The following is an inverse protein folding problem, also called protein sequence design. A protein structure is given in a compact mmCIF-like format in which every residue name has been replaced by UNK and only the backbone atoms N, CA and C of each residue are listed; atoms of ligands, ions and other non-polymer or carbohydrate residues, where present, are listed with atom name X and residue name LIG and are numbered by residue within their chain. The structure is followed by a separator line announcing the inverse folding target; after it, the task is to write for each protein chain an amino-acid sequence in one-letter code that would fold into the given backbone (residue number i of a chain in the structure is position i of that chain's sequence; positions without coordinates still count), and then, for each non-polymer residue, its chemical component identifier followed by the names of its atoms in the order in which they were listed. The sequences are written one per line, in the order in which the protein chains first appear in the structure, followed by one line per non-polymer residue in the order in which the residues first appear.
data_IF_318414422560
#
_entry.id   IF_318414422560
#
_cell.length_a   1.000
_cell.length_b   1.000
_cell.length_c   1.000
_cell.angle_alpha   90.00
_cell.angle_beta   90.00
_cell.angle_gamma   90.00
#
_symmetry.space_group_name_H-M   'P 1'
#
loop_
_entity.id
_entity.type
_entity.pdbx_description
1 polymer ?
#
# COMPACT_ATOMS: atom_id res chain seq x y z
N UNK A 1 -8.74 20.64 4.53
CA UNK A 1 -9.45 21.80 5.54
C UNK A 1 -8.96 23.22 6.08
N UNK A 2 -8.45 23.84 4.69
CA UNK A 2 -8.08 24.81 5.31
C UNK A 2 -8.96 25.66 3.86
N UNK A 3 -9.65 26.50 4.13
CA UNK A 3 -10.64 27.12 2.46
C UNK A 3 -10.13 27.93 1.41
N UNK A 4 -8.59 27.30 1.09
CA UNK A 4 -7.82 28.05 0.20
C UNK A 4 -7.19 27.09 -0.64
N UNK A 5 -7.80 27.13 -1.58
CA UNK A 5 -7.35 26.11 -2.96
C UNK A 5 -5.94 26.02 -2.77
N UNK A 6 -5.23 24.82 -2.82
CA UNK A 6 -3.65 24.70 -3.17
C UNK A 6 -3.16 25.32 -4.37
N UNK A 7 -2.09 26.18 -4.30
CA UNK A 7 -1.51 26.33 -6.02
C UNK A 7 -1.09 25.34 -6.80
N UNK A 8 -0.98 25.51 -8.03
CA UNK A 8 -1.12 24.72 -9.11
C UNK A 8 0.71 24.03 -8.67
N UNK A 9 1.15 24.51 -8.61
CA UNK A 9 3.16 24.19 -8.52
C UNK A 9 3.26 23.44 -6.92
N UNK A 10 2.38 23.47 -5.84
CA UNK A 10 2.08 22.10 -5.09
C UNK A 10 1.44 21.18 -5.06
N UNK A 11 0.84 20.80 -6.12
CA UNK A 11 -0.24 20.00 -6.29
C UNK A 11 1.23 19.04 -7.32
N UNK A 12 2.04 19.59 -8.24
CA UNK A 12 2.95 18.90 -8.91
C UNK A 12 3.80 18.47 -8.26
N UNK A 13 4.37 19.02 -7.35
CA UNK A 13 5.42 19.09 -6.12
C UNK A 13 4.78 17.38 -5.49
N UNK A 14 3.43 17.36 -4.70
CA UNK A 14 2.82 16.49 -4.44
C UNK A 14 2.23 14.99 -5.18
N UNK A 15 2.62 15.75 -6.54
CA UNK A 15 2.40 14.62 -7.53
C UNK A 15 3.43 13.59 -7.92
N UNK A 16 4.46 14.78 -8.40
CA UNK A 16 5.75 13.71 -8.93
C UNK A 16 7.17 13.67 -7.39
N UNK A 17 7.39 15.07 -7.39
CA UNK A 17 8.29 14.76 -6.38
C UNK A 17 8.68 13.80 -5.16
N UNK A 18 7.49 13.80 -4.37
CA UNK A 18 7.37 12.95 -3.23
C UNK A 18 7.15 11.12 -3.58
N UNK A 19 6.99 10.74 -4.74
CA UNK A 19 6.72 9.27 -5.46
C UNK A 19 8.40 9.27 -6.16
N UNK A 20 9.10 10.24 -6.70
CA UNK A 20 10.16 10.68 -7.38
C UNK A 20 11.46 10.20 -6.15
N UNK A 21 11.47 11.00 -5.48
CA UNK A 21 12.35 10.99 -4.27
C UNK A 21 12.16 9.41 -3.37
N UNK A 22 11.28 8.98 -2.68
CA UNK A 22 10.74 7.67 -2.64
C UNK A 22 11.48 7.05 -3.23
N UNK A 23 10.90 6.68 -4.96
CA UNK A 23 11.82 5.69 -5.32
C UNK A 23 13.21 5.64 -5.98
N UNK A 24 13.54 6.87 -5.73
CA UNK A 24 15.16 7.16 -5.81
C UNK A 24 15.86 6.64 -4.17
N UNK A 25 15.62 6.83 -3.02
CA UNK A 25 15.81 6.75 -2.17
C UNK A 25 15.75 4.92 -2.37
N UNK A 26 14.56 4.39 -2.34
CA UNK A 26 14.80 3.30 -1.93
C UNK A 26 15.70 1.86 -3.60
N UNK A 27 16.16 2.66 -4.50
CA UNK A 27 16.53 1.86 -5.45
C UNK A 27 18.10 2.32 -4.76
N UNK A 28 18.77 3.57 -4.28
CA UNK A 28 19.78 3.73 -3.73
C UNK A 28 20.27 3.02 -2.41
N UNK A 29 19.02 2.70 -1.58
CA UNK A 29 19.33 1.78 -0.32
C UNK A 29 19.54 0.29 -0.98
N UNK A 30 18.86 0.05 -2.36
CA UNK A 30 19.30 -1.48 -2.96
C UNK A 30 20.67 -1.59 -2.96
N UNK A 31 20.84 -0.66 -4.11
CA UNK A 31 22.26 -0.63 -5.11
C UNK A 31 23.75 -0.60 -3.88
N UNK A 32 23.50 0.68 -3.21
CA UNK A 32 24.35 0.82 -2.46
C UNK A 32 24.31 -0.20 -0.86
N UNK A 33 23.55 -1.12 -0.82
CA UNK A 33 23.69 -2.11 0.61
C UNK A 33 25.09 -2.72 0.90
N UNK A 34 25.42 -2.24 1.63
CA UNK A 34 26.64 -2.90 2.03
C UNK A 34 27.00 -3.87 3.06
N UNK A 35 27.38 -5.04 3.11
CA UNK A 35 26.73 -6.01 3.93
C UNK A 35 27.44 -5.50 5.37
N UNK A 36 26.84 -5.59 6.58
CA UNK A 36 27.38 -5.05 7.53
C UNK A 36 28.82 -6.26 8.08
N UNK A 37 29.77 -5.65 7.62
CA UNK A 37 31.18 -6.36 8.20
C UNK A 37 30.82 -6.27 9.50
N UNK A 38 31.39 -7.48 10.32
CA UNK A 38 32.17 -7.46 11.50
C UNK A 38 33.09 -6.78 12.35
N UNK A 39 33.41 -6.01 13.26
CA UNK A 39 34.62 -5.67 13.65
C UNK A 39 35.68 -6.62 13.55
N UNK A 40 35.64 -7.78 13.46
CA UNK A 40 36.38 -8.79 13.69
C UNK A 40 37.47 -9.07 12.24
N UNK A 41 36.74 -8.24 10.94
CA UNK A 41 36.85 -8.82 9.64
C UNK A 41 36.28 -10.16 9.10
N UNK A 42 35.38 -10.86 10.10
CA UNK A 42 34.71 -12.00 9.39
C UNK A 42 33.54 -11.29 8.41
N UNK A 43 33.18 -12.35 7.26
CA UNK A 43 32.25 -11.54 6.00
C UNK A 43 30.59 -11.70 7.03
N UNK A 44 29.63 -10.73 7.35
CA UNK A 44 28.23 -11.28 7.74
C UNK A 44 27.74 -12.72 6.78
N UNK A 45 27.41 -13.30 7.60
CA UNK A 45 26.45 -14.53 7.15
C UNK A 45 25.47 -14.26 6.17
N UNK A 46 25.63 -14.46 4.63
CA UNK A 46 24.75 -13.85 3.53
C UNK A 46 23.18 -14.11 4.13
N UNK A 47 22.85 -14.92 4.75
CA UNK A 47 21.83 -15.15 5.23
C UNK A 47 21.25 -14.20 5.77
N UNK A 48 21.53 -13.55 6.69
CA UNK A 48 21.20 -12.64 7.57
C UNK A 48 20.79 -10.79 6.75
N UNK A 49 22.05 -11.25 5.55
CA UNK A 49 21.77 -9.89 4.55
C UNK A 49 20.46 -10.34 3.94
N UNK A 50 19.92 -11.28 3.46
CA UNK A 50 18.77 -11.56 2.74
C UNK A 50 17.45 -11.93 3.60
N UNK A 51 17.75 -12.10 4.92
CA UNK A 51 16.73 -11.81 6.21
C UNK A 51 16.61 -10.36 6.52
N UNK A 52 17.10 -9.55 6.28
CA UNK A 52 16.91 -8.20 6.03
C UNK A 52 16.35 -7.14 5.23
N UNK A 53 16.85 -7.90 4.18
CA UNK A 53 16.37 -7.72 2.50
C UNK A 53 14.82 -8.01 2.65
N UNK A 54 14.72 -9.57 2.80
CA UNK A 54 13.25 -9.94 2.88
C UNK A 54 12.40 -9.06 3.70
N UNK A 55 12.77 -8.76 5.22
CA UNK A 55 11.66 -7.80 6.36
C UNK A 55 11.55 -7.11 5.95
N UNK A 56 12.47 -6.16 4.81
CA UNK A 56 12.08 -5.01 4.66
C UNK A 56 11.07 -5.06 3.36
N UNK A 57 11.25 -5.94 2.65
CA UNK A 57 10.26 -6.34 1.17
C UNK A 57 8.88 -6.84 1.74
N UNK A 58 8.52 -7.61 2.35
CA UNK A 58 7.39 -7.95 3.04
C UNK A 58 6.32 -6.96 3.33
N UNK A 59 6.83 -5.83 3.82
CA UNK A 59 6.10 -4.67 4.17
C UNK A 59 5.39 -4.28 2.65
N UNK A 60 6.61 -3.71 1.79
CA UNK A 60 5.88 -3.69 0.47
C UNK A 60 4.83 -4.30 -0.40
N UNK A 61 5.43 -5.76 0.03
CA UNK A 61 4.98 -6.45 -1.02
C UNK A 61 2.81 -6.83 -0.17
N UNK A 62 2.80 -6.07 1.05
CA UNK A 62 1.35 -6.72 1.64
C UNK A 62 0.22 -5.85 0.69
N UNK A 63 0.47 -4.53 0.50
CA UNK A 63 -0.44 -3.38 -0.48
C UNK A 63 -0.95 -4.14 -2.11
N UNK A 64 0.17 -4.38 -2.43
CA UNK A 64 0.14 -5.27 -3.93
C UNK A 64 -1.05 -6.79 -3.66
N UNK A 65 -0.30 -7.01 -2.24
CA UNK A 65 -0.94 -8.78 -2.27
C UNK A 65 -2.73 -8.37 -2.38
N UNK A 66 -2.88 -7.72 -1.35
CA UNK A 66 -4.37 -7.49 -0.94
C UNK A 66 -5.22 -6.68 -2.12
N UNK A 67 -4.26 -6.04 -2.77
CA UNK A 67 -4.98 -5.62 -4.64
C UNK A 67 -5.21 -6.74 -5.56
N UNK A 68 -4.21 -7.86 -5.49
CA UNK A 68 -4.49 -8.85 -5.60
C UNK A 68 -5.44 -9.73 -5.77
N UNK A 69 -5.60 -10.05 -4.36
CA UNK A 69 -7.03 -10.56 -2.84
C UNK A 69 -7.96 -10.07 -3.68
N UNK A 70 -8.30 -8.66 -3.21
CA UNK A 70 -9.29 -7.75 -3.70
C UNK A 70 -9.61 -8.55 -5.38
N UNK A 71 -9.05 -8.04 -6.20
CA UNK A 71 -8.78 -8.61 -7.63
C UNK A 71 -9.37 -9.95 -8.23
N UNK A 72 -9.12 -10.86 -7.59
CA UNK A 72 -9.21 -12.80 -6.86
C UNK A 72 -10.77 -12.67 -6.38
N UNK A 73 -10.70 -12.16 -5.19
CA UNK A 73 -11.78 -12.98 -4.02
C UNK A 73 -13.05 -12.00 -4.53
N UNK A 74 -13.23 -10.90 -4.61
CA UNK A 74 -14.22 -10.14 -4.35
C UNK A 74 -15.15 -10.08 -5.94
N UNK A 75 -14.82 -10.52 -7.24
CA UNK A 75 -14.61 -10.48 -8.20
C UNK A 75 -15.10 -11.83 -8.88
N UNK A 76 -15.77 -12.74 -8.91
CA UNK A 76 -15.78 -14.09 -9.50
C UNK A 76 -16.31 -13.67 -11.50
N UNK A 77 -17.02 -12.66 -11.17
CA UNK A 77 -17.91 -12.67 -12.73
C UNK A 77 -17.56 -11.49 -13.83
N UNK A 78 -16.98 -11.02 -13.29
CA UNK A 78 -16.56 -9.27 -14.21
C UNK A 78 -15.56 -9.56 -14.66
N UNK A 79 -15.46 -8.63 -16.07
CA UNK A 79 -13.97 -8.28 -16.80
C UNK A 79 -12.95 -7.86 -15.74
N UNK A 80 -11.69 -8.47 -15.88
CA UNK A 80 -10.59 -7.71 -15.14
C UNK A 80 -10.29 -6.41 -14.93
N UNK A 81 -10.44 -5.58 -16.50
CA UNK A 81 -10.17 -3.95 -16.66
C UNK A 81 -11.80 -2.99 -15.82
N UNK A 82 -13.13 -3.51 -15.28
CA UNK A 82 -13.93 -2.99 -15.11
C UNK A 82 -13.46 -3.49 -13.25
N UNK A 83 -12.93 -4.36 -13.26
CA UNK A 83 -12.61 -4.65 -11.47
C UNK A 83 -11.50 -3.31 -11.18
N UNK A 84 -10.61 -3.25 -11.86
CA UNK A 84 -9.52 -2.62 -11.85
C UNK A 84 -9.84 -1.34 -11.71
N UNK A 85 -11.29 -0.45 -12.64
CA UNK A 85 -11.95 0.48 -12.86
C UNK A 85 -12.00 1.11 -11.15
N UNK A 86 -13.21 -0.18 -10.65
CA UNK A 86 -13.67 -0.16 -9.67
C UNK A 86 -12.70 0.06 -8.13
N UNK A 87 -11.91 -0.61 -7.91
CA UNK A 87 -10.83 -0.49 -7.12
C UNK A 87 -9.79 0.56 -6.68
N UNK A 88 -9.70 1.76 -8.04
CA UNK A 88 -9.49 3.16 -8.32
C UNK A 88 -10.24 4.36 -7.74
N UNK A 89 -11.70 3.94 -7.97
CA UNK A 89 -12.90 4.87 -7.40
C UNK A 89 -12.84 5.17 -5.85
N UNK A 90 -13.10 6.26 -4.92
CA UNK A 90 -12.95 5.99 -4.05
C UNK A 90 -14.34 5.32 -3.77
N UNK A 91 -14.53 5.19 -2.09
CA UNK A 91 -16.39 4.42 -1.91
C UNK A 91 -16.95 5.71 -1.82
N UNK A 92 -18.03 5.48 -2.30
CA UNK A 92 -19.29 6.60 -2.64
C UNK A 92 -19.27 6.87 -0.84
N UNK A 93 -19.53 6.25 0.51
CA UNK A 93 -19.70 6.66 1.45
C UNK A 93 -18.64 7.97 1.68
N UNK A 94 -17.88 8.06 0.92
CA UNK A 94 -16.69 9.96 1.49
C UNK A 94 -17.10 11.21 0.66
N UNK A 95 -18.13 10.48 -0.42
CA UNK A 95 -18.41 11.37 -1.18
C UNK A 95 -19.98 11.91 -1.04
N UNK A 96 -20.78 10.65 -0.32
CA UNK A 96 -21.95 11.14 -0.32
C UNK A 96 -22.47 11.46 1.77
N UNK A 97 -21.38 11.09 2.48
CA UNK A 97 -21.33 11.42 4.02
C UNK A 97 -22.50 10.41 4.41
N UNK A 98 -22.99 8.96 3.75
CA UNK A 98 -23.84 8.47 3.88
C UNK A 98 -23.87 7.00 4.93
N UNK A 99 -24.06 6.77 6.03
CA UNK A 99 -23.02 5.42 6.69
C UNK A 99 -23.48 4.41 6.11
N UNK A 100 -22.00 3.66 5.92
CA UNK A 100 -21.75 2.17 5.19
C UNK A 100 -23.37 1.49 5.21
N UNK A 101 -23.84 1.04 4.12
CA UNK A 101 -24.75 -0.06 4.49
C UNK A 101 -24.25 -1.35 4.91
N UNK A 102 -24.72 -1.67 5.89
CA UNK A 102 -23.81 -3.19 6.56
C UNK A 102 -24.31 -4.22 5.78
N UNK A 103 -23.72 -5.28 5.77
CA UNK A 103 -24.14 -6.15 5.03
C UNK A 103 -25.27 -6.91 6.22
N UNK A 104 -26.41 -7.78 5.39
CA UNK A 104 -27.18 -8.23 6.43
C UNK A 104 -26.79 -8.93 7.27
N UNK A 105 -25.55 -9.75 7.01
CA UNK A 105 -24.55 -10.52 7.59
C UNK A 105 -23.85 -9.80 9.12
N UNK A 106 -23.80 -8.52 8.61
CA UNK A 106 -22.52 -7.27 9.88
C UNK A 106 -24.01 -6.87 10.96
N UNK A 107 -25.47 -6.83 10.49
CA UNK A 107 -25.92 -6.79 11.62
C UNK A 107 -26.56 -7.65 11.74
N UNK A 108 -26.69 -8.84 11.84
CA UNK A 108 -26.81 -10.27 12.82
C UNK A 108 -25.99 -10.12 13.35
N UNK A 109 -24.58 -10.18 13.29
CA UNK A 109 -23.51 -10.55 13.83
C UNK A 109 -23.59 -9.16 15.42
N UNK A 110 -24.26 -8.36 15.56
CA UNK A 110 -24.44 -7.58 16.22
C UNK A 110 -25.64 -7.74 17.35
N UNK A 111 -26.55 -8.14 16.51
CA UNK A 111 -27.79 -8.39 16.99
C UNK A 111 -27.48 -9.82 18.53
N UNK A 112 -26.51 -10.68 17.69
CA UNK A 112 -26.04 -11.79 18.23
C UNK A 112 -24.87 -11.37 19.67
N UNK A 113 -25.01 -10.15 19.54
CA UNK A 113 -23.77 -10.10 21.04
C UNK A 113 -24.06 -9.12 22.12
N UNK A 114 -25.67 -8.88 21.77
CA UNK A 114 -25.76 -8.35 23.06
C UNK A 114 -26.65 -9.48 24.10
#
# INVERSE_FOLDING_TARGET
MVGIKLSYPWIIIWKFAAPATCAILFFFCVIYYRPLKYPDGTDYPVWANLFGLFLSSCSMIVIPAYAVYYLFFTNKQMTIRNRFMQGIKAPDNLETGKPRVYSAEELRFLDDGQ
#
